data_IF_284842152684
#
_entry.id   IF_284842152684
#
_cell.length_a   1.000
_cell.length_b   1.000
_cell.length_c   1.000
_cell.angle_alpha   90.00
_cell.angle_beta   90.00
_cell.angle_gamma   90.00
#
_symmetry.space_group_name_H-M   'P 1'
#
loop_
_entity.id
_entity.type
_entity.pdbx_description
1 polymer ?
#
# COMPACT_ATOMS: atom_id res chain seq x y z
N UNK A 1 0.52 31.73 8.05
CA UNK A 1 1.41 31.25 7.02
C UNK A 1 1.66 29.80 7.16
N UNK A 2 1.18 28.74 6.62
CA UNK A 2 1.71 27.23 6.60
C UNK A 2 2.97 27.07 5.61
N UNK A 3 3.94 26.62 6.22
CA UNK A 3 5.32 27.18 5.16
C UNK A 3 4.81 25.74 4.30
N UNK A 4 5.28 25.86 2.86
CA UNK A 4 5.11 25.13 1.45
C UNK A 4 5.75 23.83 2.26
N UNK A 5 6.60 23.74 2.56
CA UNK A 5 7.46 22.06 2.69
C UNK A 5 7.40 21.90 4.16
N UNK A 6 6.59 22.39 5.74
CA UNK A 6 6.90 21.79 6.71
C UNK A 6 6.18 20.30 6.88
N UNK A 7 6.89 19.65 7.42
CA UNK A 7 6.22 18.09 7.10
C UNK A 7 6.71 17.31 5.61
N UNK A 8 6.77 17.85 5.00
CA UNK A 8 6.67 17.34 3.20
C UNK A 8 8.57 16.64 2.91
N UNK A 9 8.49 15.34 2.83
CA UNK A 9 9.36 14.78 2.49
C UNK A 9 9.41 15.13 0.44
N UNK A 10 8.45 15.41 -0.01
CA UNK A 10 8.30 15.41 -1.26
C UNK A 10 7.36 17.12 -1.82
N UNK A 11 7.79 17.64 -2.71
CA UNK A 11 6.59 18.62 -3.39
C UNK A 11 5.21 17.87 -3.62
N UNK A 12 4.38 18.62 -3.29
CA UNK A 12 2.83 18.52 -3.31
C UNK A 12 2.59 18.04 -3.79
N UNK A 13 2.18 18.43 -5.57
CA UNK A 13 2.15 17.68 -6.74
C UNK A 13 3.00 16.89 -6.95
N UNK A 14 4.29 16.72 -7.52
CA UNK A 14 4.77 15.80 -7.99
C UNK A 14 5.27 14.83 -7.32
N UNK A 15 5.56 14.99 -6.03
CA UNK A 15 5.73 13.94 -4.65
C UNK A 15 4.32 13.14 -4.62
N UNK A 16 3.58 13.96 -4.61
CA UNK A 16 1.90 12.97 -4.06
C UNK A 16 2.00 12.29 -5.13
N UNK A 17 2.05 12.64 -6.91
CA UNK A 17 1.67 11.71 -7.58
C UNK A 17 2.90 10.84 -7.54
N UNK A 18 4.00 10.68 -7.06
CA UNK A 18 5.34 9.74 -6.97
C UNK A 18 4.56 8.71 -6.24
N UNK A 19 4.53 9.27 -5.10
CA UNK A 19 4.36 8.61 -3.85
C UNK A 19 2.82 7.57 -3.80
N UNK A 20 1.49 7.71 -4.54
CA UNK A 20 0.66 7.38 -4.60
C UNK A 20 0.63 6.03 -5.88
N UNK A 21 1.55 6.58 -6.95
CA UNK A 21 2.15 5.17 -8.15
C UNK A 21 2.97 4.21 -7.35
N UNK A 22 3.39 5.03 -6.42
CA UNK A 22 4.60 3.40 -5.36
C UNK A 22 3.47 3.06 -4.58
N UNK A 23 2.97 3.50 -4.34
CA UNK A 23 1.63 2.32 -3.48
C UNK A 23 1.01 1.91 -4.03
N UNK A 24 0.62 2.41 -5.18
CA UNK A 24 -0.30 0.93 -5.83
C UNK A 24 0.38 0.18 -6.85
N UNK A 25 2.20 0.29 -6.95
CA UNK A 25 2.83 -0.77 -7.34
C UNK A 25 3.33 -1.46 -6.31
N UNK A 26 3.36 -1.02 -5.08
CA UNK A 26 3.49 -2.52 -4.09
C UNK A 26 2.17 -2.99 -3.77
N UNK A 27 1.09 -2.38 -3.70
CA UNK A 27 -0.10 -2.87 -3.31
C UNK A 27 -0.41 -4.11 -4.08
N UNK A 28 -0.43 -3.70 -5.66
CA UNK A 28 -0.88 -4.36 -6.84
C UNK A 28 0.06 -5.84 -6.34
N UNK A 29 1.39 -5.76 -6.66
CA UNK A 29 2.31 -6.36 -6.38
C UNK A 29 2.14 -7.98 -5.46
N UNK A 30 1.85 -6.99 -4.16
CA UNK A 30 1.55 -7.37 -3.15
C UNK A 30 0.48 -8.33 -3.32
N UNK A 31 -0.66 -7.43 -3.85
CA UNK A 31 -1.72 -8.20 -3.55
C UNK A 31 -1.68 -9.71 -4.90
N UNK A 32 -1.07 -9.85 -6.09
CA UNK A 32 -0.62 -10.62 -6.93
C UNK A 32 -0.03 -11.51 -6.52
N UNK A 33 0.99 -11.45 -5.59
CA UNK A 33 2.05 -12.79 -4.96
C UNK A 33 0.81 -13.16 -3.74
N UNK A 34 -0.08 -12.45 -3.37
CA UNK A 34 -0.98 -12.74 -2.26
C UNK A 34 -2.07 -14.09 -2.83
N UNK A 35 -2.15 -13.85 -4.36
CA UNK A 35 -3.25 -14.54 -5.09
C UNK A 35 -2.83 -15.86 -5.53
N UNK A 36 -1.13 -15.43 -5.69
CA UNK A 36 -0.84 -17.01 -6.59
C UNK A 36 -0.28 -17.48 -5.31
N UNK A 37 0.71 -17.21 -4.03
CA UNK A 37 1.21 -18.26 -3.27
C UNK A 37 0.91 -17.84 -1.96
N UNK A 38 -0.83 -17.48 -1.68
CA UNK A 38 -1.24 -17.02 -0.33
C UNK A 38 -1.63 -18.31 0.04
N UNK A 39 -2.00 -19.24 -1.13
CA UNK A 39 -2.23 -21.09 -0.39
C UNK A 39 -1.55 -21.59 0.41
N UNK A 40 -0.15 -21.17 0.27
CA UNK A 40 0.42 -22.13 0.75
C UNK A 40 0.76 -21.63 2.27
N UNK A 41 0.93 -19.96 2.77
CA UNK A 41 1.22 -19.75 3.64
C UNK A 41 -0.22 -19.61 4.33
N UNK A 42 -1.14 -19.28 3.95
CA UNK A 42 -2.08 -19.37 4.88
C UNK A 42 -3.54 -20.30 4.12
N UNK A 43 -4.50 -20.53 4.73
CA UNK A 43 -5.27 -21.17 4.50
C UNK A 43 -6.45 -20.58 3.17
N UNK A 44 -6.40 -21.05 2.34
CA UNK A 44 -7.30 -20.66 0.92
C UNK A 44 -8.28 -19.64 0.91
N UNK A 45 -9.10 -19.53 1.80
CA UNK A 45 -10.01 -18.59 1.97
C UNK A 45 -9.54 -17.42 2.51
N UNK A 46 -8.58 -17.71 3.85
CA UNK A 46 -7.73 -16.04 4.41
C UNK A 46 -6.77 -15.73 3.43
N UNK A 47 -6.18 -16.44 2.81
CA UNK A 47 -5.60 -15.89 1.12
C UNK A 47 -5.99 -14.62 0.17
N UNK A 48 -7.83 -15.29 0.00
CA UNK A 48 -8.34 -14.78 -0.82
C UNK A 48 -8.66 -13.35 -0.07
N UNK A 49 -9.14 -13.52 0.83
CA UNK A 49 -9.41 -11.89 1.92
C UNK A 49 -8.38 -11.32 1.85
N UNK A 50 -6.95 -11.60 1.99
CA UNK A 50 -6.18 -10.64 2.05
C UNK A 50 -5.15 -9.85 1.12
N UNK A 51 -5.47 -11.16 0.48
CA UNK A 51 -5.34 -10.48 -1.59
C UNK A 51 -6.24 -9.62 -2.11
N UNK A 52 -7.84 -9.62 -1.46
CA UNK A 52 -8.76 -8.82 -2.39
C UNK A 52 -8.34 -7.44 -1.57
N UNK A 53 -7.81 -7.52 -0.10
CA UNK A 53 -7.94 -6.54 0.62
C UNK A 53 -6.66 -5.23 0.16
N UNK A 54 -5.59 -6.39 -0.44
CA UNK A 54 -4.35 -5.27 -1.05
C UNK A 54 -4.73 -4.85 -2.42
N UNK A 55 -5.57 -5.50 -3.22
CA UNK A 55 -6.49 -4.94 -4.49
C UNK A 55 -6.97 -3.87 -4.24
N UNK A 56 -7.73 -3.83 -3.00
CA UNK A 56 -8.91 -2.31 -2.88
C UNK A 56 -7.84 -1.72 -2.49
N UNK A 57 -7.01 -1.81 -1.58
CA UNK A 57 -5.63 -0.64 -1.76
C UNK A 57 -5.08 -0.11 -2.26
N UNK A 58 -4.70 -0.50 -3.54
CA UNK A 58 -4.06 -0.93 -4.94
C UNK A 58 -5.23 0.09 -5.39
N UNK A 59 -6.48 0.07 -5.80
CA UNK A 59 -7.61 0.55 -6.50
C UNK A 59 -7.64 2.39 -5.61
N UNK A 60 -7.59 2.22 -4.72
CA UNK A 60 -7.63 3.24 -3.24
C UNK A 60 -6.42 4.21 -3.78
N UNK A 61 -5.36 4.07 -3.61
CA UNK A 61 -4.16 4.46 -4.40
C UNK A 61 -4.55 5.30 -5.87
N UNK A 62 -4.49 3.85 -6.57
CA UNK A 62 -5.23 4.73 -8.36
C UNK A 62 -6.02 6.15 -8.26
N UNK A 63 -7.13 6.08 -7.32
CA UNK A 63 -8.38 6.62 -6.99
C UNK A 63 -7.21 8.31 -6.96
N UNK A 64 -6.39 8.05 -6.23
CA UNK A 64 -5.65 9.16 -5.32
C UNK A 64 -4.90 9.43 -6.67
N UNK A 65 -3.80 8.77 -7.49
CA UNK A 65 -3.37 9.39 -8.12
C UNK A 65 -4.06 10.09 -9.50
N UNK A 66 -5.17 9.31 -9.67
CA UNK A 66 -5.89 9.99 -11.16
C UNK A 66 -6.69 11.53 -9.96
N UNK A 67 -6.91 11.49 -8.96
CA UNK A 67 -7.12 12.26 -8.56
C UNK A 67 -6.52 14.22 -8.27
N UNK A 68 -4.90 13.70 -8.07
CA UNK A 68 -4.41 14.60 -8.19
C UNK A 68 -3.83 14.61 -9.69
N UNK A 69 -3.83 14.10 -10.77
CA UNK A 69 -4.04 14.38 -12.41
C UNK A 69 -4.56 15.12 -12.62
N UNK A 70 -6.23 15.08 -12.44
CA UNK A 70 -6.97 15.61 -13.00
C UNK A 70 -7.37 16.91 -12.37
N UNK A 71 -6.68 17.25 -10.76
CA UNK A 71 -7.41 18.00 -9.77
C UNK A 71 -8.50 18.36 -9.46
N UNK A 72 -9.21 17.31 -9.61
CA UNK A 72 -10.75 16.75 -9.54
C UNK A 72 -11.02 16.87 -7.73
N UNK A 73 -11.69 17.93 -7.28
CA UNK A 73 -12.28 18.16 -6.19
C UNK A 73 -13.11 16.83 -5.26
N UNK A 74 -13.43 16.28 -6.43
CA UNK A 74 -14.89 15.06 -6.13
C UNK A 74 -14.14 13.91 -6.18
N UNK A 75 -13.09 13.70 -6.73
CA UNK A 75 -12.51 12.58 -6.41
C UNK A 75 -11.25 12.39 -5.65
N UNK A 76 -10.73 13.87 -4.57
CA UNK A 76 -9.84 13.88 -3.70
C UNK A 76 -10.63 13.45 -2.54
N UNK A 77 -12.07 14.50 -2.28
CA UNK A 77 -12.99 14.13 -1.56
C UNK A 77 -13.45 12.63 -1.31
N UNK A 78 -13.82 12.24 -2.24
CA UNK A 78 -14.09 10.44 -2.14
C UNK A 78 -13.34 9.46 -1.32
N UNK A 79 -11.40 9.65 -1.88
CA UNK A 79 -10.37 9.27 -1.25
C UNK A 79 -10.47 9.45 0.34
N UNK A 80 -10.44 10.59 0.35
CA UNK A 80 -10.20 11.06 2.23
C UNK A 80 -11.38 10.44 3.10
N UNK A 81 -12.79 10.07 2.55
CA UNK A 81 -13.71 9.61 3.57
C UNK A 81 -13.48 7.78 3.25
N UNK A 82 -12.63 7.12 2.05
CA UNK A 82 -12.90 5.73 2.09
C UNK A 82 -12.00 5.37 2.81
N UNK A 83 -10.46 6.02 2.53
CA UNK A 83 -8.83 5.88 3.03
C UNK A 83 -9.30 5.64 4.98
N UNK A 84 -9.86 6.39 5.29
CA UNK A 84 -9.73 6.30 6.64
C UNK A 84 -10.73 4.92 7.66
N UNK A 85 -11.64 4.17 6.61
CA UNK A 85 -12.10 2.91 6.68
C UNK A 85 -11.07 2.00 6.16
N UNK A 86 -10.69 2.51 5.51
CA UNK A 86 -9.18 1.18 4.80
C UNK A 86 -8.19 1.09 5.73
N UNK A 87 -7.81 2.41 6.45
CA UNK A 87 -6.75 2.41 7.23
C UNK A 87 -7.13 1.65 8.37
N UNK A 88 -8.51 2.08 8.73
CA UNK A 88 -8.50 0.93 10.05
C UNK A 88 -8.32 -0.56 9.66
N UNK A 89 -9.16 -0.90 8.36
CA UNK A 89 -8.97 -2.56 8.53
C UNK A 89 -7.81 -2.46 8.05
N UNK A 90 -6.65 -2.20 7.41
CA UNK A 90 -5.48 -2.20 7.08
C UNK A 90 -4.79 -2.72 8.64
N UNK A 91 -5.32 -1.64 9.92
CA UNK A 91 -4.84 -2.67 11.03
C UNK A 91 -5.21 -3.81 11.76
N UNK A 92 -6.07 -4.04 11.61
CA UNK A 92 -7.23 -5.37 11.61
C UNK A 92 -6.26 -6.51 10.37
N UNK A 93 -6.24 -5.90 9.45
CA UNK A 93 -5.29 -7.25 8.54
C UNK A 93 -3.57 -7.48 9.03
N UNK A 94 -3.21 -6.24 9.41
CA UNK A 94 -1.88 -6.73 10.57
C UNK A 94 -1.73 -7.77 11.54
N UNK A 95 -2.63 -7.38 12.22
CA UNK A 95 -2.75 -8.10 13.25
C UNK A 95 -3.57 -9.53 13.25
N UNK A 96 -3.86 -10.09 11.82
CA UNK A 96 -5.02 -11.19 11.60
C UNK A 96 -4.19 -11.85 10.98
N UNK A 97 -2.72 -11.18 10.03
CA UNK A 97 -1.75 -11.78 9.27
C UNK A 97 -0.73 -12.11 10.09
N UNK A 98 -0.04 -11.44 11.39
CA UNK A 98 0.76 -11.96 12.26
C UNK A 98 0.06 -12.81 13.16
N UNK A 99 -1.12 -13.29 13.46
CA UNK A 99 -0.98 -14.61 14.11
C UNK A 99 -1.63 -15.68 13.69
N UNK A 100 -2.21 -15.48 12.47
CA UNK A 100 -2.21 -16.58 11.62
C UNK A 100 -0.40 -16.99 11.42
N UNK A 101 0.54 -16.38 10.98
CA UNK A 101 1.62 -16.71 10.87
C UNK A 101 2.70 -17.23 11.75
N UNK A 102 2.53 -17.43 13.06
CA UNK A 102 2.59 -17.37 14.36
C UNK A 102 2.20 -19.11 14.08
N UNK A 103 0.71 -19.10 14.47
CA UNK A 103 0.04 -20.61 14.43
C UNK A 103 0.59 -21.37 13.29
N UNK A 104 1.17 -20.96 12.17
CA UNK A 104 1.29 -21.94 10.95
C UNK A 104 2.66 -22.06 11.01
N UNK A 105 3.30 -21.30 11.81
CA UNK A 105 4.71 -21.86 11.40
C UNK A 105 5.55 -23.26 11.44
N UNK A 106 4.96 -24.31 11.96
CA UNK A 106 5.10 -25.66 11.77
C UNK A 106 5.25 -26.41 10.79
N UNK A 107 3.57 -26.08 10.11
CA UNK A 107 3.33 -26.35 9.03
C UNK A 107 4.55 -26.15 7.69
N UNK A 108 4.41 -24.74 7.79
CA UNK A 108 5.52 -24.15 6.57
C UNK A 108 6.75 -24.91 6.70
N UNK A 109 7.44 -24.97 7.89
CA UNK A 109 8.67 -25.67 7.81
C UNK A 109 8.35 -27.11 7.60
N UNK A 110 7.42 -27.65 7.92
CA UNK A 110 7.21 -29.41 7.52
C UNK A 110 7.14 -29.27 6.11
N UNK A 111 6.67 -28.29 5.20
CA UNK A 111 6.01 -28.25 3.83
C UNK A 111 7.14 -27.98 3.19
N UNK A 112 8.52 -27.33 3.33
CA UNK A 112 9.67 -27.07 2.83
C UNK A 112 10.69 -28.12 3.00
N UNK A 113 10.81 -28.50 4.24
CA UNK A 113 11.58 -29.95 4.58
C UNK A 113 10.69 -31.49 3.99
N UNK A 114 9.31 -32.10 3.52
CA UNK A 114 9.03 -32.98 2.53
C UNK A 114 8.68 -32.49 1.36
N UNK A 115 9.28 -31.62 0.77
CA UNK A 115 9.43 -30.74 -0.24
C UNK A 115 10.47 -31.46 -1.27
N UNK A 116 11.75 -31.26 0.14
CA UNK A 116 13.02 -31.82 -0.14
C UNK A 116 13.55 -32.98 -0.31
N UNK A 117 12.52 -33.73 0.62
CA UNK A 117 12.56 -35.41 1.38
C UNK A 117 11.98 -36.09 -0.75
N UNK A 118 10.37 -35.45 -0.22
CA UNK A 118 9.74 -36.52 -1.42
C UNK A 118 10.35 -36.28 -2.66
N UNK A 119 10.74 -35.37 -3.37
CA UNK A 119 10.91 -35.03 -4.55
C UNK A 119 11.92 -35.06 -5.18
N UNK A 120 13.02 -35.05 -4.19
CA UNK A 120 14.23 -34.95 -5.25
C UNK A 120 14.16 -33.46 -6.29
N UNK A 121 13.58 -32.60 -5.85
CA UNK A 121 13.68 -31.62 -6.69
C UNK A 121 14.11 -30.15 -5.97
N UNK A 122 15.22 -30.09 -6.47
CA UNK A 122 15.81 -28.48 -6.41
C UNK A 122 14.34 -27.40 -6.62
N UNK A 123 14.20 -26.52 -5.55
CA UNK A 123 13.18 -25.69 -5.55
C UNK A 123 13.57 -24.48 -7.13
N UNK A 124 12.79 -25.08 -8.40
CA UNK A 124 13.36 -24.02 -9.58
C UNK A 124 12.59 -23.32 -9.65
N UNK A 125 11.68 -22.69 -8.44
CA UNK A 125 11.05 -21.16 -8.47
C UNK A 125 12.10 -20.35 -7.63
N UNK A 126 12.78 -19.01 -8.44
CA UNK A 126 13.51 -18.47 -7.06
C UNK A 126 12.72 -17.77 -5.89
N UNK A 127 11.43 -18.07 -5.94
CA UNK A 127 10.77 -17.68 -4.78
C UNK A 127 10.58 -18.80 -3.90
N UNK A 128 10.41 -19.39 -4.02
CA UNK A 128 10.44 -20.86 -3.27
C UNK A 128 11.55 -21.09 -2.90
N UNK A 129 12.44 -21.26 -3.45
CA UNK A 129 13.90 -21.50 -2.51
C UNK A 129 14.30 -20.21 -1.65
N UNK A 130 13.86 -18.99 -1.94
CA UNK A 130 14.04 -18.11 -1.24
C UNK A 130 13.50 -18.99 0.66
N UNK A 131 12.29 -19.08 0.15
CA UNK A 131 11.53 -18.91 1.30
C UNK A 131 12.13 -20.44 2.18
N UNK A 132 12.10 -21.49 1.61
CA UNK A 132 12.58 -22.57 2.41
C UNK A 132 14.57 -22.57 2.71
N UNK A 133 15.40 -21.97 2.19
CA UNK A 133 16.38 -21.46 2.69
C UNK A 133 16.85 -20.35 3.55
N UNK A 134 15.44 -19.44 4.15
CA UNK A 134 15.63 -18.39 5.25
C UNK A 134 14.79 -19.20 6.38
N UNK A 135 15.85 -18.94 7.70
CA UNK A 135 14.90 -19.35 9.17
C UNK A 135 13.52 -18.48 8.53
N UNK A 136 12.99 -19.10 9.56
CA UNK A 136 10.89 -18.71 9.20
C UNK A 136 10.52 -17.68 10.07
N UNK A 137 11.33 -17.51 11.03
CA UNK A 137 11.43 -16.64 12.22
C UNK A 137 11.75 -14.88 11.62
N UNK A 138 12.76 -15.40 10.98
CA UNK A 138 13.64 -14.08 10.04
C UNK A 138 12.43 -13.80 9.01
N UNK A 139 12.15 -14.81 8.38
CA UNK A 139 10.85 -14.52 6.91
C UNK A 139 9.40 -13.60 8.00
N UNK A 140 9.67 -14.52 8.81
CA UNK A 140 7.75 -13.70 9.13
C UNK A 140 7.81 -12.49 9.79
N UNK A 141 9.10 -12.06 10.81
CA UNK A 141 9.75 -10.84 10.83
C UNK A 141 9.55 -9.61 9.70
N UNK A 142 10.72 -10.03 8.84
CA UNK A 142 10.74 -8.85 7.37
C UNK A 142 9.37 -9.12 7.01
N UNK A 143 8.30 -9.43 6.64
CA UNK A 143 6.88 -10.10 6.01
C UNK A 143 6.21 -8.92 7.23
N UNK A 144 5.89 -8.64 8.32
CA UNK A 144 5.35 -7.80 9.38
C UNK A 144 5.89 -6.70 9.01
N UNK A 145 7.21 -6.20 9.14
CA UNK A 145 8.07 -5.09 9.49
C UNK A 145 7.27 -4.71 7.56
N UNK A 146 7.80 -5.27 6.39
CA UNK A 146 7.02 -4.79 5.35
C UNK A 146 5.69 -4.71 5.32
N UNK A 147 4.55 -5.20 6.28
CA UNK A 147 3.01 -4.53 6.17
C UNK A 147 2.86 -3.28 7.04
N UNK A 148 3.83 -3.26 8.13
CA UNK A 148 3.65 -2.07 8.68
C UNK A 148 4.41 -0.94 8.14
N UNK A 149 5.17 -0.98 6.91
CA UNK A 149 5.79 0.00 6.21
C UNK A 149 4.97 0.35 5.35
N UNK A 150 3.88 -0.31 4.41
CA UNK A 150 3.04 -0.72 3.39
C UNK A 150 2.40 0.49 3.91
N UNK A 151 2.01 0.13 5.40
CA UNK A 151 0.86 1.07 6.24
C UNK A 151 1.00 2.30 6.62
N UNK A 152 2.43 2.41 7.03
CA UNK A 152 2.78 3.79 7.29
C UNK A 152 2.80 4.81 5.78
N UNK A 153 3.70 4.06 4.51
CA UNK A 153 3.15 4.80 3.48
C UNK A 153 1.80 5.04 3.33
N UNK A 154 0.75 4.26 3.44
CA UNK A 154 -0.58 4.37 3.38
C UNK A 154 -1.46 5.78 4.46
N UNK A 155 -0.61 5.50 5.31
CA UNK A 155 -0.92 7.21 5.88
C UNK A 155 -0.53 8.44 5.56
N UNK A 156 1.04 8.03 5.08
CA UNK A 156 1.90 9.12 4.48
C UNK A 156 1.15 10.16 3.02
N UNK A 157 0.29 9.13 2.40
CA UNK A 157 -0.44 9.21 1.14
C UNK A 157 -1.76 9.61 1.64
N UNK A 158 -2.28 9.26 2.59
CA UNK A 158 -3.84 10.17 3.05
C UNK A 158 -3.02 11.48 3.59
N UNK A 159 -2.26 11.67 4.01
CA UNK A 159 -1.88 13.19 4.51
C UNK A 159 -1.58 13.60 3.31
N UNK A 160 -0.78 13.21 2.78
CA UNK A 160 -0.64 14.52 1.15
C UNK A 160 -1.64 14.82 0.46
N UNK A 161 -2.35 13.83 0.31
CA UNK A 161 -3.95 13.96 -0.91
C UNK A 161 -4.68 15.13 0.50
N UNK A 162 -5.03 14.47 1.53
CA UNK A 162 -5.55 15.31 2.58
C UNK A 162 -5.34 17.13 2.60
N UNK A 163 -3.89 17.31 2.37
CA UNK A 163 -3.16 18.26 2.35
C UNK A 163 -3.44 19.27 0.90
N UNK A 164 -3.82 18.13 -0.17
CA UNK A 164 -4.08 18.64 -1.65
C UNK A 164 -5.47 19.26 -1.54
N UNK A 165 -6.43 18.60 -1.06
CA UNK A 165 -7.66 18.93 -0.85
C UNK A 165 -8.24 19.79 0.32
N UNK A 166 -7.57 20.28 1.23
CA UNK A 166 -7.85 21.40 1.99
C UNK A 166 -6.85 22.83 1.23
N UNK A 167 -6.39 22.46 0.61
CA UNK A 167 -5.53 23.66 -0.05
C UNK A 167 -6.41 23.91 -1.45
N UNK A 168 -7.21 22.98 -2.07
CA UNK A 168 -8.55 23.36 -3.61
C UNK A 168 -9.69 23.72 -2.41
N UNK A 169 -9.44 23.54 -1.50
CA UNK A 169 -10.94 23.95 -0.30
C UNK A 169 -11.10 25.38 -0.07
N UNK A 170 -9.35 25.67 0.59
CA UNK A 170 -9.03 27.22 0.67
C UNK A 170 -9.12 28.27 -0.12
N UNK A 171 -9.00 28.01 -1.57
CA UNK A 171 -8.80 28.56 -2.73
C UNK A 171 -9.28 28.28 -4.06
N UNK A 172 -10.57 28.88 -3.71
CA UNK A 172 -11.79 28.00 -4.62
C UNK A 172 -11.72 29.04 -5.56
N UNK A 173 -11.25 28.61 -6.92
CA UNK A 173 -11.01 28.96 -8.18
C UNK A 173 -11.94 30.24 -8.14
N UNK A 174 -11.41 31.66 -8.43
CA UNK A 174 -11.86 32.72 -8.79
C UNK A 174 -12.76 32.62 -10.51
N UNK A 175 -13.83 32.45 -10.40
CA UNK A 175 -14.35 32.63 -12.16
C UNK A 175 -13.94 34.34 -12.35
N UNK A 176 -13.36 35.29 -12.40
CA UNK A 176 -13.32 36.22 -12.86
C UNK A 176 -11.73 36.70 -13.11
N UNK A 177 -10.86 36.22 -12.87
CA UNK A 177 -9.08 36.21 -13.20
C UNK A 177 -8.85 35.19 -13.75
N UNK A 178 -8.31 35.14 -15.24
CA UNK A 178 -7.73 33.80 -15.56
C UNK A 178 -5.83 33.82 -15.60
N UNK A 179 -5.81 33.83 -14.15
CA UNK A 179 -4.92 33.49 -13.83
C UNK A 179 -4.94 31.98 -13.60
N UNK A 180 -4.17 31.68 -14.33
CA UNK A 180 -3.86 29.99 -14.74
C UNK A 180 -3.14 29.37 -13.23
N UNK A 181 -3.43 28.48 -13.10
CA UNK A 181 -3.35 27.73 -11.69
C UNK A 181 -1.56 27.58 -11.20
N UNK A 182 -1.09 27.89 -12.28
CA UNK A 182 0.78 28.09 -12.85
C UNK A 182 0.88 29.47 -12.54
N UNK A 183 0.30 30.52 -12.12
CA UNK A 183 0.88 31.80 -12.03
C UNK A 183 0.55 31.68 -10.63
N UNK A 184 -0.16 31.36 -9.46
CA UNK A 184 -0.49 31.28 -8.49
C UNK A 184 0.94 30.72 -7.81
N UNK A 185 1.79 29.64 -8.55
CA UNK A 185 2.88 28.87 -7.53
C UNK A 185 4.07 29.80 -7.85
N UNK A 186 4.12 30.64 -8.40
CA UNK A 186 5.47 31.43 -9.01
C UNK A 186 5.31 32.86 -8.22
N UNK A 187 4.38 33.10 -6.95
CA UNK A 187 4.17 34.56 -6.62
C UNK A 187 4.65 34.21 -4.81
N UNK A 188 4.78 32.99 -4.81
CA UNK A 188 5.14 32.30 -3.65
C UNK A 188 6.47 31.21 -3.39
#
# INVERSE_FOLDING_TARGET
>A
MWCNNCCLCFPVRGGGMFLTAFVLLINAIGGILMFLWGAYFFSSLFAMVFGGFSMLQAAMAGLAFLGLCNWSYMLTRMFIYIQWIVAFLGVARIGMMAFQLEKRKGQISAQCWGAVNDKGYSPQGTAAAFYCNTPIDTFVMIFIIGLVVDFVLNLYMYFVVWRFYVRMRLYPYSKGVAMAYEQGLYEL
#
